data_IF_731770177452
#
_entry.id   IF_731770177452
#
_cell.length_a   1.000
_cell.length_b   1.000
_cell.length_c   1.000
_cell.angle_alpha   90.00
_cell.angle_beta   90.00
_cell.angle_gamma   90.00
#
_symmetry.space_group_name_H-M   'P 1'
#
loop_
_entity.id
_entity.type
_entity.pdbx_description
1 polymer ?
#
# COMPACT_ATOMS: atom_id res chain seq x y z
N UNK A 1 29.82 47.74 6.64
CA UNK A 1 29.75 46.61 5.65
C UNK A 1 29.71 45.11 6.41
N UNK A 2 30.32 45.15 7.38
CA UNK A 2 30.68 43.94 7.96
C UNK A 2 29.09 43.29 8.40
N UNK A 3 28.06 44.30 9.24
CA UNK A 3 26.53 43.46 9.74
C UNK A 3 25.64 43.26 8.17
N UNK A 4 26.01 43.23 6.81
CA UNK A 4 25.72 43.14 5.76
C UNK A 4 26.22 41.52 5.40
N UNK A 5 27.49 41.05 5.60
CA UNK A 5 28.03 39.82 5.37
C UNK A 5 27.36 38.72 5.87
N UNK A 6 27.04 39.11 7.39
CA UNK A 6 26.58 38.34 8.48
C UNK A 6 24.64 37.86 8.00
N UNK A 7 24.09 38.96 7.50
CA UNK A 7 22.92 39.15 7.11
C UNK A 7 22.48 37.66 5.72
N UNK A 8 23.64 37.69 4.93
CA UNK A 8 23.62 36.82 3.77
C UNK A 8 24.45 35.09 3.84
N UNK A 9 25.13 35.65 5.15
CA UNK A 9 25.50 34.06 5.34
C UNK A 9 24.16 33.53 6.60
N UNK A 10 23.46 34.06 7.19
CA UNK A 10 22.08 33.46 7.64
C UNK A 10 20.91 33.32 6.79
N UNK A 11 20.89 33.72 5.91
CA UNK A 11 19.82 33.89 4.40
C UNK A 11 20.40 32.27 3.83
N UNK A 12 21.66 31.82 3.41
CA UNK A 12 21.71 30.96 2.96
C UNK A 12 22.13 29.77 3.82
N UNK A 13 21.79 29.95 5.03
CA UNK A 13 21.94 28.49 5.87
C UNK A 13 20.14 27.53 5.98
N UNK A 14 19.26 28.68 5.51
CA UNK A 14 18.07 28.57 5.65
C UNK A 14 17.48 27.39 4.60
N UNK A 15 17.76 27.24 3.21
CA UNK A 15 17.54 26.33 2.03
C UNK A 15 17.77 25.25 2.10
N UNK A 16 18.56 24.23 3.11
CA UNK A 16 18.85 23.09 3.36
C UNK A 16 17.69 22.08 4.09
N UNK A 17 16.57 22.59 4.03
CA UNK A 17 15.70 21.53 4.65
C UNK A 17 14.49 21.41 3.92
N UNK A 18 14.49 21.06 2.83
CA UNK A 18 13.04 20.13 1.71
C UNK A 18 13.89 19.55 1.02
N UNK A 19 14.18 18.52 1.19
CA UNK A 19 14.65 17.17 0.37
C UNK A 19 14.42 15.93 1.20
N UNK A 20 13.53 15.68 2.33
CA UNK A 20 13.17 14.98 2.43
C UNK A 20 12.14 13.85 2.08
N UNK A 21 12.74 13.12 1.03
CA UNK A 21 12.37 12.55 -0.27
C UNK A 21 11.82 10.88 0.56
N UNK A 22 10.65 11.12 0.63
CA UNK A 22 9.80 9.98 0.41
C UNK A 22 10.08 9.51 -0.52
N UNK A 23 10.60 7.98 -0.61
CA UNK A 23 10.85 7.72 -2.09
C UNK A 23 9.36 7.27 -2.45
N UNK A 24 8.87 7.56 -2.96
CA UNK A 24 7.28 7.21 -3.41
C UNK A 24 7.12 5.71 -3.69
N UNK A 25 6.75 4.75 -3.45
CA UNK A 25 6.88 3.94 -3.35
C UNK A 25 5.45 3.35 -4.37
N UNK A 26 6.49 2.85 -5.67
CA UNK A 26 5.39 2.85 -6.99
C UNK A 26 4.62 1.53 -7.03
N UNK A 27 3.51 1.13 -6.63
CA UNK A 27 2.97 0.11 -6.94
C UNK A 27 3.47 -0.44 -8.17
N UNK A 28 3.16 -2.25 -8.24
CA UNK A 28 3.38 -3.14 -9.09
C UNK A 28 2.11 -2.98 -10.17
N UNK A 29 1.08 -2.93 -9.31
CA UNK A 29 -0.42 -2.81 -9.71
C UNK A 29 -1.70 -2.24 -9.14
N UNK A 30 -2.87 -1.75 -9.69
CA UNK A 30 -3.68 -1.38 -8.77
C UNK A 30 -5.17 -2.76 -8.65
N UNK A 31 -6.09 -2.38 -7.73
CA UNK A 31 -6.77 -3.54 -7.53
C UNK A 31 -7.70 -4.29 -8.64
N UNK A 32 -7.83 -3.66 -9.72
CA UNK A 32 -8.15 -4.08 -10.87
C UNK A 32 -7.56 -4.62 -11.94
N UNK A 33 -5.79 -4.40 -12.03
CA UNK A 33 -5.37 -4.89 -12.60
C UNK A 33 -4.30 -6.03 -12.23
N UNK A 34 -3.98 -6.11 -10.79
CA UNK A 34 -4.26 -7.40 -9.84
C UNK A 34 -5.20 -8.52 -9.78
N UNK A 35 -6.71 -7.93 -9.57
CA UNK A 35 -8.02 -8.83 -10.09
C UNK A 35 -7.59 -9.63 -11.88
N UNK A 36 -7.04 -8.72 -12.65
CA UNK A 36 -7.32 -8.68 -13.97
C UNK A 36 -6.52 -10.01 -14.47
N UNK A 37 -4.95 -9.97 -13.75
CA UNK A 37 -3.87 -10.57 -13.95
C UNK A 37 -4.15 -12.09 -13.21
N UNK A 38 -4.78 -12.23 -12.00
CA UNK A 38 -4.86 -13.46 -11.26
C UNK A 38 -6.02 -14.00 -12.30
N UNK A 39 -6.83 -13.42 -12.74
CA UNK A 39 -7.80 -13.68 -13.55
C UNK A 39 -7.46 -14.78 -14.83
N UNK A 40 -6.26 -13.93 -15.61
CA UNK A 40 -5.64 -14.92 -16.54
C UNK A 40 -4.44 -15.58 -16.49
N UNK A 41 -4.55 -16.52 -14.54
CA UNK A 41 -3.95 -17.23 -14.53
C UNK A 41 -2.35 -16.90 -13.82
N UNK A 42 -2.02 -15.21 -13.97
CA UNK A 42 -0.53 -14.85 -13.39
C UNK A 42 -0.32 -15.34 -12.18
N UNK A 43 0.85 -15.29 -11.83
CA UNK A 43 1.27 -15.57 -9.90
C UNK A 43 1.90 -13.95 -9.88
N UNK A 44 1.25 -13.47 -8.69
CA UNK A 44 1.51 -12.05 -8.09
C UNK A 44 2.19 -11.91 -7.02
N UNK A 45 3.27 -13.20 -6.41
CA UNK A 45 3.72 -13.11 -5.43
C UNK A 45 4.61 -12.49 -5.01
N UNK A 46 5.05 -11.58 -4.15
CA UNK A 46 5.89 -10.96 -3.88
C UNK A 46 5.91 -9.27 -4.52
N UNK A 47 4.88 -9.29 -5.60
CA UNK A 47 4.18 -8.18 -6.29
C UNK A 47 3.75 -6.96 -5.45
N UNK A 48 3.47 -5.94 -5.39
CA UNK A 48 2.49 -4.84 -4.48
C UNK A 48 1.59 -4.46 -5.48
N UNK A 49 0.73 -4.52 -4.44
CA UNK A 49 -1.07 -4.14 -5.00
C UNK A 49 -1.36 -2.82 -4.43
N UNK A 50 -1.77 -1.74 -4.70
CA UNK A 50 -2.22 -0.62 -4.25
C UNK A 50 -4.19 -0.75 -4.59
N UNK A 51 -4.71 -0.56 -3.29
CA UNK A 51 -6.17 -0.26 -3.66
C UNK A 51 -6.93 0.24 -2.23
N UNK A 52 -8.09 0.85 -2.64
CA UNK A 52 -8.81 1.60 -1.35
C UNK A 52 -9.41 0.20 -0.81
N UNK A 53 -9.85 0.44 0.53
CA UNK A 53 -10.46 -0.13 1.48
C UNK A 53 -12.16 -0.35 1.27
N UNK A 54 -12.66 -1.12 0.63
CA UNK A 54 -13.95 -0.98 0.11
C UNK A 54 -14.86 -1.41 0.93
N UNK A 55 -14.35 -2.54 2.10
CA UNK A 55 -14.89 -3.40 3.70
C UNK A 55 -13.91 -4.08 4.18
N UNK A 56 -13.56 -3.28 5.39
CA UNK A 56 -12.99 -4.07 6.63
C UNK A 56 -13.91 -5.05 7.25
N UNK A 57 -13.43 -6.64 7.84
CA UNK A 57 -13.96 -7.57 8.16
C UNK A 57 -13.22 -7.89 9.05
N UNK A 58 -13.36 -7.10 10.98
CA UNK A 58 -11.89 -7.85 11.49
C UNK A 58 -12.83 -9.19 11.89
N UNK A 59 -12.05 -10.02 12.89
CA UNK A 59 -11.83 -11.44 13.23
C UNK A 59 -13.25 -12.20 12.80
N UNK A 60 -12.84 -12.28 11.40
CA UNK A 60 -13.83 -13.34 10.34
C UNK A 60 -13.00 -14.76 10.42
N UNK A 61 -13.65 -15.71 10.27
CA UNK A 61 -13.08 -16.98 9.62
C UNK A 61 -11.71 -17.43 9.00
N UNK A 62 -11.11 -16.50 8.55
CA UNK A 62 -10.08 -16.18 7.79
C UNK A 62 -8.79 -15.09 8.43
N UNK A 63 -9.43 -14.70 9.32
CA UNK A 63 -9.11 -13.87 9.85
C UNK A 63 -9.48 -12.25 9.91
N UNK A 64 -8.09 -11.55 9.88
CA UNK A 64 -9.00 -10.08 9.64
C UNK A 64 -8.89 -9.65 7.88
N UNK A 65 -9.76 -9.80 7.36
CA UNK A 65 -10.16 -9.74 5.62
C UNK A 65 -10.41 -8.04 5.35
N UNK A 66 -9.63 -7.93 4.38
CA UNK A 66 -9.86 -6.69 3.51
C UNK A 66 -10.47 -6.82 2.28
N UNK A 67 -11.76 -6.52 1.96
CA UNK A 67 -12.33 -6.44 0.45
C UNK A 67 -12.29 -5.17 -0.15
N UNK A 68 -12.07 -5.72 -1.57
CA UNK A 68 -11.59 -4.78 -2.28
C UNK A 68 -12.34 -5.24 -3.88
N UNK A 69 -12.34 -4.73 -4.90
CA UNK A 69 -12.36 -4.89 -6.16
C UNK A 69 -13.67 -5.60 -6.40
N UNK A 70 -13.65 -6.58 -7.09
CA UNK A 70 -14.73 -7.66 -7.13
C UNK A 70 -14.71 -8.73 -6.37
N UNK A 71 -13.82 -9.39 -6.48
CA UNK A 71 -13.22 -10.41 -5.67
C UNK A 71 -11.94 -10.84 -5.33
N UNK A 72 -11.39 -9.41 -4.66
CA UNK A 72 -10.37 -9.48 -3.77
C UNK A 72 -10.51 -9.58 -2.18
N UNK A 73 -9.75 -10.66 -1.72
CA UNK A 73 -9.99 -10.67 -0.25
C UNK A 73 -8.38 -10.88 0.29
N UNK A 74 -8.13 -9.49 0.43
CA UNK A 74 -6.34 -9.37 1.56
C UNK A 74 -6.72 -10.22 3.02
N UNK A 75 -6.05 -11.14 3.45
CA UNK A 75 -6.27 -11.14 4.73
C UNK A 75 -5.46 -11.48 5.68
N UNK A 76 -5.04 -11.34 6.69
CA UNK A 76 -4.56 -11.34 8.04
C UNK A 76 -4.29 -12.08 8.78
N UNK A 77 -3.62 -12.50 9.59
CA UNK A 77 -3.44 -12.92 11.12
C UNK A 77 -3.68 -12.33 12.07
N UNK A 78 -2.88 -11.02 11.89
CA UNK A 78 -2.86 -9.83 12.76
C UNK A 78 -3.52 -8.90 12.55
N UNK A 79 -4.31 -7.51 13.13
CA UNK A 79 -5.07 -6.70 12.66
C UNK A 79 -3.97 -5.61 12.10
N UNK A 80 -4.00 -5.26 11.06
CA UNK A 80 -3.53 -4.41 10.01
C UNK A 80 -3.38 -3.03 9.73
N UNK A 81 -4.46 -2.48 11.32
CA UNK A 81 -4.50 -1.54 11.53
C UNK A 81 -4.98 0.06 9.81
N UNK A 82 -6.51 -0.92 9.64
CA UNK A 82 -6.76 -0.24 8.64
C UNK A 82 -8.86 0.02 8.32
N UNK A 83 -8.66 0.79 7.80
CA UNK A 83 -10.52 1.07 7.93
C UNK A 83 -10.74 1.10 6.48
N UNK A 84 -12.35 1.29 6.15
CA UNK A 84 -12.94 1.61 4.73
C UNK A 84 -12.71 2.78 4.37
N UNK A 85 -12.17 3.27 3.25
CA UNK A 85 -12.02 4.37 2.44
C UNK A 85 -10.06 4.58 2.60
N UNK A 86 -9.54 3.94 3.43
CA UNK A 86 -8.35 3.62 3.49
C UNK A 86 -7.41 3.50 2.00
N UNK A 87 -6.26 4.10 1.57
CA UNK A 87 -5.12 3.62 0.53
C UNK A 87 -4.26 2.92 1.25
N UNK A 88 -4.56 1.44 0.79
CA UNK A 88 -3.44 0.53 1.27
C UNK A 88 -2.34 0.52 -0.02
N UNK A 89 -1.23 0.31 0.43
CA UNK A 89 0.02 -0.60 -0.56
C UNK A 89 0.02 -2.15 0.32
N UNK A 90 -0.12 -3.22 -0.61
CA UNK A 90 -0.11 -4.04 -0.08
C UNK A 90 1.03 -5.28 -0.76
N UNK A 91 1.95 -6.03 0.08
CA UNK A 91 3.03 -7.06 -0.75
C UNK A 91 2.50 -7.83 -0.83
N UNK A 92 1.90 -8.93 -1.91
CA UNK A 92 1.80 -10.13 -1.55
C UNK A 92 2.35 -11.35 -1.19
N UNK A 93 2.32 -12.49 -0.35
CA UNK A 93 2.50 -13.55 0.20
C UNK A 93 2.28 -14.71 -0.44
N UNK A 94 1.00 -14.69 -0.43
CA UNK A 94 0.32 -16.14 -1.30
C UNK A 94 -0.75 -15.60 -2.09
N UNK A 95 -1.45 -16.54 -2.84
CA UNK A 95 -2.61 -15.98 -3.30
C UNK A 95 -3.73 -17.45 -3.79
N UNK A 96 -4.66 -17.97 -3.58
CA UNK A 96 -5.60 -18.97 -3.38
C UNK A 96 -7.09 -18.92 -3.90
N UNK A 97 -7.33 -19.66 -4.90
CA UNK A 97 -8.76 -19.18 -5.37
C UNK A 97 -9.56 -19.91 -4.74
N UNK A 98 -10.81 -19.56 -3.90
CA UNK A 98 -11.55 -20.09 -3.43
C UNK A 98 -12.93 -19.87 -4.23
N UNK A 99 -13.64 -20.78 -5.11
CA UNK A 99 -14.63 -20.16 -5.59
C UNK A 99 -15.16 -18.89 -6.10
N UNK A 100 -14.27 -18.88 -6.81
CA UNK A 100 -13.93 -17.24 -7.89
C UNK A 100 -13.70 -16.15 -7.08
N UNK A 101 -13.41 -16.55 -5.80
CA UNK A 101 -12.80 -15.22 -5.03
C UNK A 101 -11.26 -15.78 -4.90
N UNK A 102 -10.42 -14.71 -4.82
CA UNK A 102 -8.86 -14.18 -4.52
C UNK A 102 -8.70 -14.20 -3.01
N UNK A 103 -8.07 -14.82 -2.47
CA UNK A 103 -7.82 -14.97 -1.15
C UNK A 103 -6.10 -14.77 -0.90
N UNK A 104 -5.71 -13.72 -0.30
CA UNK A 104 -4.61 -13.23 -0.64
C UNK A 104 -3.95 -12.66 0.92
N UNK A 105 -2.68 -13.72 1.16
CA UNK A 105 -2.11 -13.16 2.49
C UNK A 105 -1.26 -11.68 2.14
N UNK A 106 -0.71 -11.18 3.12
CA UNK A 106 -0.30 -9.88 2.13
C UNK A 106 0.75 -9.61 3.58
N UNK A 107 1.89 -8.74 3.37
CA UNK A 107 2.43 -7.62 4.40
C UNK A 107 1.84 -6.07 4.16
N UNK A 108 1.41 -5.04 4.94
CA UNK A 108 1.43 -4.39 4.81
C UNK A 108 2.62 -3.45 3.83
N UNK A 109 2.84 -2.91 3.52
CA UNK A 109 4.17 -1.72 3.15
C UNK A 109 3.89 -0.11 3.80
#
# INVERSE_FOLDING_TARGET
MKKIKYFIYTLLLLIVFTACGTKEVKPDYTSKEAETALNNGEDLTGKTVQFTVDKYVPDGSLGYTIQTGDHLNFVSSKNPDVRTGDKVIAKIKKVENLMGSWIITFDKK
#
